data_IF_655446465510
#
_entry.id   IF_655446465510
#
_cell.length_a   1.000
_cell.length_b   1.000
_cell.length_c   1.000
_cell.angle_alpha   90.00
_cell.angle_beta   90.00
_cell.angle_gamma   90.00
#
_symmetry.space_group_name_H-M   'P 1'
#
loop_
_entity.id
_entity.type
_entity.pdbx_description
1 polymer ?
#
# COMPACT_ATOMS: atom_id res chain seq x y z
N UNK A 1 25.96 -16.66 30.30
CA UNK A 1 24.60 -15.99 30.40
C UNK A 1 24.45 -14.31 30.11
N UNK A 2 23.66 -14.31 28.58
CA UNK A 2 23.13 -14.99 28.16
C UNK A 2 21.81 -13.48 27.30
N UNK A 3 22.07 -12.90 26.05
CA UNK A 3 21.28 -12.62 25.36
C UNK A 3 21.15 -10.93 25.90
N UNK A 4 20.94 -9.60 25.04
CA UNK A 4 20.65 -9.05 24.12
C UNK A 4 18.99 -8.13 24.63
N UNK A 5 18.82 -7.04 24.49
CA UNK A 5 18.68 -6.32 23.51
C UNK A 5 18.86 -4.67 23.50
N UNK A 6 18.87 -4.22 22.02
CA UNK A 6 19.38 -2.49 22.36
C UNK A 6 18.14 -1.60 22.03
N UNK A 7 17.61 -0.90 22.71
CA UNK A 7 17.23 0.13 23.15
C UNK A 7 16.90 0.89 21.59
N UNK A 8 15.33 0.54 21.61
CA UNK A 8 14.79 1.01 20.42
C UNK A 8 14.90 2.88 20.02
N UNK A 9 15.64 2.66 18.79
CA UNK A 9 15.99 3.97 18.21
C UNK A 9 14.56 4.82 18.07
N UNK A 10 14.43 5.70 18.63
CA UNK A 10 13.50 7.03 18.47
C UNK A 10 13.56 7.60 16.73
N UNK A 11 13.72 7.23 16.01
CA UNK A 11 13.26 8.39 14.80
C UNK A 11 12.52 9.35 15.48
N UNK A 12 13.06 10.50 15.11
CA UNK A 12 12.59 11.80 14.75
C UNK A 12 13.28 12.86 13.54
N UNK A 13 12.51 12.81 11.93
CA UNK A 13 12.45 13.84 11.22
C UNK A 13 11.58 13.02 10.53
N UNK A 14 10.22 13.66 10.65
CA UNK A 14 9.40 14.26 9.58
C UNK A 14 8.58 15.22 9.89
N UNK A 15 8.54 16.69 10.11
CA UNK A 15 7.41 17.68 9.88
C UNK A 15 6.13 17.52 10.20
N UNK A 16 6.01 17.75 11.25
CA UNK A 16 4.26 18.52 11.90
C UNK A 16 3.43 18.62 10.45
N UNK A 17 2.43 17.72 10.30
CA UNK A 17 0.96 18.79 9.86
C UNK A 17 0.17 18.65 10.68
N UNK A 18 0.03 19.24 11.47
CA UNK A 18 -1.41 19.44 12.39
C UNK A 18 -2.74 19.53 11.18
N UNK A 19 -3.06 18.61 10.65
CA UNK A 19 -4.57 18.34 10.27
C UNK A 19 -5.46 18.46 11.72
N UNK A 20 -6.30 18.97 11.98
CA UNK A 20 -6.72 19.31 13.10
C UNK A 20 -7.87 18.06 12.38
N UNK A 21 -8.08 17.14 13.27
CA UNK A 21 -9.10 16.00 12.84
C UNK A 21 -10.47 16.09 13.10
N UNK A 22 -11.19 17.28 12.30
CA UNK A 22 -12.24 16.96 12.39
C UNK A 22 -12.86 15.54 11.28
N UNK A 23 -12.88 14.40 12.03
CA UNK A 23 -13.60 13.52 11.75
C UNK A 23 -14.97 13.72 11.31
N UNK A 24 -15.28 13.51 10.24
CA UNK A 24 -16.80 14.22 10.07
C UNK A 24 -17.80 12.84 11.04
N UNK A 25 -18.40 13.50 11.79
CA UNK A 25 -19.85 12.90 12.51
C UNK A 25 -20.70 12.34 11.83
N UNK A 26 -20.46 11.79 10.61
CA UNK A 26 -21.75 11.79 10.30
C UNK A 26 -21.32 10.70 8.57
N UNK A 27 -19.76 10.28 8.69
CA UNK A 27 -19.45 9.41 7.39
C UNK A 27 -19.91 7.81 7.41
N UNK A 28 -21.13 7.33 7.30
CA UNK A 28 -21.65 6.14 7.32
C UNK A 28 -20.50 4.70 6.50
N UNK A 29 -19.60 5.51 5.89
CA UNK A 29 -18.41 4.75 5.05
C UNK A 29 -17.07 5.44 5.66
N UNK A 30 -16.34 4.61 6.42
CA UNK A 30 -15.38 4.97 6.68
C UNK A 30 -14.36 4.31 5.31
N UNK A 31 -13.76 5.34 4.55
CA UNK A 31 -12.69 5.05 3.39
C UNK A 31 -11.42 4.64 3.96
N UNK A 32 -11.56 3.49 4.52
CA UNK A 32 -10.25 2.36 4.67
C UNK A 32 -9.26 2.60 3.77
N UNK A 33 -7.82 2.66 4.21
CA UNK A 33 -7.19 3.10 2.97
C UNK A 33 -6.98 1.84 2.48
N UNK A 34 -6.93 2.00 1.14
CA UNK A 34 -7.16 0.97 -0.17
C UNK A 34 -5.48 1.29 -0.73
N UNK A 35 -4.53 0.07 -0.60
CA UNK A 35 -4.69 -1.05 0.05
C UNK A 35 -4.97 -1.47 1.16
N UNK A 36 -5.35 -2.39 1.79
CA UNK A 36 -5.38 -2.86 3.28
C UNK A 36 -4.07 -3.29 3.80
N UNK A 37 -3.93 -2.72 5.32
CA UNK A 37 -2.46 -3.08 5.75
C UNK A 37 -2.21 -4.33 5.03
N UNK A 38 -2.50 -5.64 5.12
CA UNK A 38 -2.29 -6.77 5.08
C UNK A 38 -2.22 -7.42 3.30
N UNK A 39 -2.01 -6.36 2.52
CA UNK A 39 -2.49 -6.78 0.99
C UNK A 39 -1.42 -7.28 0.67
N UNK A 40 0.29 -6.88 0.79
CA UNK A 40 1.40 -7.08 0.15
C UNK A 40 1.50 -8.20 0.35
N UNK A 41 1.30 -9.20 2.27
CA UNK A 41 1.43 -10.52 2.75
C UNK A 41 0.60 -11.38 2.36
N UNK A 42 -0.87 -11.16 1.87
CA UNK A 42 -1.99 -11.53 1.38
C UNK A 42 -1.95 -11.85 -0.25
N UNK A 43 -0.93 -11.32 -0.80
CA UNK A 43 -1.06 -11.13 -2.14
C UNK A 43 0.97 -10.61 -3.06
N UNK A 44 1.34 -11.50 -2.12
CA UNK A 44 2.85 -11.47 -2.44
C UNK A 44 3.29 -11.43 -3.96
N UNK A 45 2.53 -12.48 -4.73
CA UNK A 45 2.50 -12.07 -6.39
C UNK A 45 1.66 -11.71 -7.26
N UNK A 46 0.80 -10.46 -6.73
CA UNK A 46 0.17 -9.49 -7.11
C UNK A 46 0.86 -8.51 -8.26
N UNK A 47 1.77 -7.50 -7.95
CA UNK A 47 2.54 -7.30 -9.15
C UNK A 47 2.89 -8.02 -9.96
N UNK A 48 3.83 -8.83 -10.03
CA UNK A 48 4.00 -10.10 -11.58
C UNK A 48 2.66 -10.23 -12.11
N UNK A 49 1.59 -10.59 -11.35
CA UNK A 49 0.27 -11.06 -11.97
C UNK A 49 -0.48 -9.73 -13.01
N UNK A 50 -0.42 -8.76 -12.24
CA UNK A 50 -0.45 -7.64 -12.96
C UNK A 50 0.21 -7.18 -14.29
N UNK A 51 1.61 -7.04 -13.98
CA UNK A 51 2.17 -7.12 -15.11
C UNK A 51 2.21 -7.68 -16.40
N UNK A 52 1.94 -9.16 -15.75
CA UNK A 52 1.76 -10.33 -17.03
C UNK A 52 0.11 -9.62 -17.65
N UNK A 53 -0.66 -9.41 -17.08
CA UNK A 53 -2.10 -9.20 -17.10
C UNK A 53 -2.24 -8.14 -18.74
N UNK A 54 -1.16 -6.99 -18.12
CA UNK A 54 -1.01 -5.42 -18.91
C UNK A 54 -0.06 -5.77 -20.26
N UNK A 55 0.43 -7.01 -20.13
CA UNK A 55 1.96 -7.02 -21.22
C UNK A 55 1.06 -7.88 -22.29
N UNK A 56 -0.15 -9.08 -21.31
CA UNK A 56 -1.08 -9.56 -22.52
C UNK A 56 -2.05 -9.02 -23.03
N UNK A 57 -2.58 -7.65 -23.03
CA UNK A 57 -3.63 -6.98 -23.34
C UNK A 57 -2.83 -5.74 -24.21
N UNK A 58 -1.55 -5.68 -23.88
CA UNK A 58 -0.96 -5.03 -24.77
C UNK A 58 -0.46 -5.53 -26.18
N UNK A 59 -0.20 -6.76 -25.57
CA UNK A 59 0.15 -7.56 -26.95
C UNK A 59 -0.82 -7.74 -27.65
N UNK A 60 -2.26 -7.89 -27.24
CA UNK A 60 -3.11 -8.04 -28.01
C UNK A 60 -3.79 -6.64 -28.64
N UNK A 61 -3.85 -6.00 -28.03
CA UNK A 61 -4.09 -4.64 -28.39
C UNK A 61 -3.29 -4.09 -29.38
N UNK A 62 -2.05 -4.34 -29.90
CA UNK A 62 -1.05 -3.71 -30.59
C UNK A 62 -1.24 -4.92 -31.87
N UNK A 63 -2.05 -6.04 -31.86
CA UNK A 63 -2.41 -6.89 -32.79
C UNK A 63 -3.61 -6.72 -33.41
N UNK A 64 -4.51 -5.81 -33.12
CA UNK A 64 -5.34 -5.26 -33.85
C UNK A 64 -5.46 -4.17 -34.29
N UNK A 65 -4.12 -3.74 -34.01
CA UNK A 65 -3.76 -2.41 -34.31
C UNK A 65 -3.21 -2.39 -35.77
N UNK A 66 -2.63 -3.62 -36.55
CA UNK A 66 -2.01 -4.29 -37.01
C UNK A 66 -3.10 -4.62 -38.60
#
# INVERSE_FOLDING_TARGET
MGKGFATKTQSTNKTKKIITSKEPKGRLISWSPWPPANFQTRYPAFPLVLTLLIVLVGQWYISLLR
#
